data_IF_047824148291
#
_entry.id   IF_047824148291
#
_cell.length_a   1.000
_cell.length_b   1.000
_cell.length_c   1.000
_cell.angle_alpha   90.00
_cell.angle_beta   90.00
_cell.angle_gamma   90.00
#
_symmetry.space_group_name_H-M   'P 1'
#
loop_
_entity.id
_entity.type
_entity.pdbx_description
1 polymer ?
#
# COMPACT_ATOMS: atom_id res chain seq x y z
N UNK A 1 -14.73 2.13 7.71
CA UNK A 1 -15.80 1.17 8.00
C UNK A 1 -17.04 2.32 7.68
N UNK A 2 -17.08 3.36 8.20
CA UNK A 2 -18.36 4.11 8.11
C UNK A 2 -18.46 4.68 6.77
N UNK A 3 -17.83 5.31 6.00
CA UNK A 3 -18.20 5.64 4.62
C UNK A 3 -18.34 4.06 3.80
N UNK A 4 -17.54 2.60 4.21
CA UNK A 4 -18.17 1.69 3.12
C UNK A 4 -19.39 1.32 3.32
N UNK A 5 -20.06 1.70 4.50
CA UNK A 5 -21.65 1.52 5.24
C UNK A 5 -22.44 1.93 4.40
N UNK A 6 -22.27 3.52 3.75
CA UNK A 6 -22.49 4.28 3.29
C UNK A 6 -22.48 4.23 1.81
N UNK A 7 -21.27 3.77 1.61
CA UNK A 7 -21.24 3.96 0.03
C UNK A 7 -22.12 2.22 -0.48
N UNK A 8 -21.92 1.26 -0.29
CA UNK A 8 -22.50 0.21 -0.20
C UNK A 8 -22.47 -0.05 -1.97
N UNK A 9 -21.06 -0.19 -1.77
CA UNK A 9 -20.68 -0.51 -3.25
C UNK A 9 -21.22 -1.93 -3.91
N UNK A 10 -22.18 -2.61 -4.72
CA UNK A 10 -22.77 -3.16 -5.54
C UNK A 10 -21.54 -4.01 -6.31
N UNK A 11 -20.66 -3.90 -7.07
CA UNK A 11 -19.79 -4.31 -7.74
C UNK A 11 -18.51 -3.71 -7.46
N UNK A 12 -17.45 -4.44 -7.03
CA UNK A 12 -15.89 -3.99 -7.41
C UNK A 12 -15.01 -4.76 -8.24
N UNK A 13 -14.03 -3.36 -9.07
CA UNK A 13 -13.15 -4.03 -9.85
C UNK A 13 -12.16 -3.90 -9.49
N UNK A 14 -11.07 -4.64 -9.39
CA UNK A 14 -9.59 -4.01 -8.93
C UNK A 14 -8.86 -4.67 -10.66
N UNK A 15 -8.51 -3.53 -11.40
CA UNK A 15 -6.92 -4.12 -12.79
C UNK A 15 -6.07 -4.52 -11.86
N UNK A 16 -5.54 -5.24 -12.35
CA UNK A 16 -4.13 -6.18 -11.63
C UNK A 16 -3.82 -6.27 -13.38
N UNK A 17 -3.71 -5.72 -14.64
CA UNK A 17 -3.45 -5.91 -15.84
C UNK A 17 -1.89 -5.77 -15.31
N UNK A 18 -0.98 -4.58 -14.56
CA UNK A 18 0.02 -4.18 -14.60
C UNK A 18 -0.15 -3.85 -12.92
N UNK A 19 0.38 -4.52 -12.27
CA UNK A 19 0.91 -4.07 -10.81
C UNK A 19 2.12 -4.04 -10.60
N UNK A 20 2.27 -3.25 -9.03
CA UNK A 20 3.33 -2.77 -9.13
C UNK A 20 4.11 -2.85 -7.41
N UNK A 21 4.63 -3.25 -7.18
CA UNK A 21 5.87 -4.28 -6.19
C UNK A 21 6.80 -3.01 -5.86
N UNK A 22 7.41 -3.21 -4.91
CA UNK A 22 8.64 -2.31 -3.89
C UNK A 22 7.75 -0.48 -3.76
N UNK A 23 8.94 -0.15 -3.74
CA UNK A 23 8.41 1.30 -3.52
C UNK A 23 7.32 2.64 -4.30
N UNK A 24 6.12 1.83 -4.77
CA UNK A 24 5.27 1.76 -5.95
C UNK A 24 4.68 3.68 -4.73
N UNK A 25 4.12 4.53 -5.76
CA UNK A 25 3.59 4.45 -7.25
C UNK A 25 4.83 5.34 -7.71
N UNK A 26 5.79 5.69 -7.11
CA UNK A 26 6.72 6.53 -8.45
C UNK A 26 8.07 5.99 -7.91
N UNK A 27 8.68 4.52 -7.33
CA UNK A 27 9.74 4.27 -7.29
C UNK A 27 9.63 2.67 -7.15
N UNK A 28 8.64 2.32 -7.53
CA UNK A 28 7.99 1.00 -7.76
C UNK A 28 8.99 0.45 -9.25
N UNK A 29 8.98 -1.25 -9.52
CA UNK A 29 8.94 -2.12 -10.44
C UNK A 29 7.78 -2.33 -11.15
N UNK A 30 7.04 -2.42 -12.41
CA UNK A 30 6.19 -2.96 -12.90
C UNK A 30 5.98 -4.47 -12.57
N UNK A 31 5.04 -5.08 -12.78
CA UNK A 31 4.72 -6.93 -12.57
C UNK A 31 3.39 -6.64 -13.28
N UNK A 32 3.60 -7.20 -14.63
CA UNK A 32 2.22 -8.19 -15.36
C UNK A 32 1.93 -8.95 -14.82
N UNK A 33 0.53 -8.55 -14.02
CA UNK A 33 -0.12 -10.03 -13.63
C UNK A 33 -1.05 -10.78 -14.66
N UNK A 34 -1.61 -10.10 -15.83
CA UNK A 34 -2.80 -10.18 -16.46
C UNK A 34 -3.84 -10.59 -15.61
N UNK A 35 -4.44 -9.82 -14.53
CA UNK A 35 -5.61 -10.24 -13.63
C UNK A 35 -6.40 -8.89 -13.74
N UNK A 36 -7.71 -9.13 -14.07
CA UNK A 36 -8.93 -8.68 -13.70
C UNK A 36 -9.88 -9.53 -12.03
N UNK A 37 -9.57 -8.62 -11.15
CA UNK A 37 -10.55 -9.29 -9.89
C UNK A 37 -12.01 -8.56 -9.79
N UNK A 38 -12.92 -9.44 -9.64
CA UNK A 38 -14.30 -9.19 -9.22
C UNK A 38 -15.22 -9.84 -8.26
N UNK A 39 -15.89 -8.91 -7.71
CA UNK A 39 -16.33 -9.28 -6.32
C UNK A 39 -17.69 -8.34 -5.87
N UNK A 40 -18.81 -8.65 -5.34
CA UNK A 40 -19.62 -7.98 -4.55
C UNK A 40 -19.65 -7.22 -3.39
N UNK A 41 -17.88 -8.02 -2.38
CA UNK A 41 -17.46 -7.28 -1.36
C UNK A 41 -16.25 -6.91 -1.78
N UNK A 42 -16.17 -5.75 -1.55
CA UNK A 42 -14.27 -4.81 -1.54
C UNK A 42 -13.68 -5.25 -0.66
N UNK A 43 -14.11 -5.82 0.36
CA UNK A 43 -13.20 -6.42 1.70
C UNK A 43 -12.46 -8.24 1.19
N UNK A 44 -13.33 -8.50 0.72
CA UNK A 44 -13.51 -10.16 0.16
C UNK A 44 -12.80 -10.08 -1.28
N UNK A 45 -12.58 -9.11 -1.85
CA UNK A 45 -11.56 -8.50 -3.33
C UNK A 45 -9.90 -8.30 -2.95
N UNK A 46 -10.25 -7.64 -1.61
CA UNK A 46 -8.39 -7.07 -1.02
C UNK A 46 -8.22 -8.04 -0.10
N UNK A 47 -8.83 -8.77 0.42
CA UNK A 47 -8.16 -10.21 1.16
C UNK A 47 -7.71 -11.25 0.08
N UNK A 48 -8.30 -11.48 -0.94
CA UNK A 48 -7.71 -12.15 -1.76
C UNK A 48 -6.64 -11.68 -2.83
N UNK A 49 -7.22 -10.66 -3.28
CA UNK A 49 -5.64 -9.70 -3.85
C UNK A 49 -4.72 -9.52 -3.18
N UNK A 50 -4.58 -9.28 -1.87
CA UNK A 50 -3.14 -9.65 -0.63
C UNK A 50 -2.76 -10.95 -0.72
N UNK A 51 -3.40 -11.81 -0.96
CA UNK A 51 -2.92 -13.42 -0.97
C UNK A 51 -2.25 -13.69 -2.07
N UNK A 52 -3.01 -13.46 -2.98
CA UNK A 52 -2.23 -13.34 -4.76
C UNK A 52 -0.73 -13.03 -4.80
N UNK A 53 -0.87 -11.56 -3.88
CA UNK A 53 0.55 -11.36 -4.13
C UNK A 53 1.58 -11.50 -2.98
N UNK A 54 1.45 -12.68 -2.17
CA UNK A 54 1.86 -12.94 -1.21
C UNK A 54 2.24 -12.22 0.14
N UNK A 55 1.23 -11.19 0.74
CA UNK A 55 0.98 -10.15 1.76
C UNK A 55 0.01 -10.88 2.46
N UNK A 56 0.51 -11.12 3.60
CA UNK A 56 -0.53 -11.44 4.90
C UNK A 56 -1.79 -10.63 5.33
N UNK A 57 -2.96 -10.30 4.90
CA UNK A 57 -3.50 -9.42 5.24
C UNK A 57 -3.99 -9.03 6.78
N UNK A 58 -3.52 -9.91 7.93
CA UNK A 58 -3.15 -9.44 9.08
C UNK A 58 -2.28 -8.73 9.43
N UNK A 59 -1.49 -8.59 9.18
CA UNK A 59 -0.73 -7.27 9.37
C UNK A 59 -0.52 -6.54 8.42
N UNK A 60 -1.81 -6.26 7.54
CA UNK A 60 -1.99 -4.93 6.79
C UNK A 60 -3.12 -4.29 7.89
N UNK A 61 -3.03 -3.12 8.68
CA UNK A 61 -3.64 -3.13 9.70
C UNK A 61 -5.11 -2.49 9.56
N UNK A 62 -5.79 -2.16 8.27
CA UNK A 62 -6.98 -1.64 7.93
C UNK A 62 -7.82 -2.72 7.25
N UNK A 63 -6.76 -3.55 7.01
CA UNK A 63 -7.33 -4.72 6.43
C UNK A 63 -8.39 -5.67 7.60
N UNK A 64 -6.92 -5.73 8.67
CA UNK A 64 -7.18 -6.15 10.07
C UNK A 64 -8.43 -6.04 10.69
N UNK A 65 -8.47 -4.77 10.45
CA UNK A 65 -9.53 -3.48 11.08
C UNK A 65 -10.71 -3.70 10.44
N UNK A 66 -10.73 -4.00 9.76
CA UNK A 66 -12.11 -4.36 8.18
C UNK A 66 -12.64 -5.59 8.93
N UNK A 67 -11.71 -6.77 8.78
CA UNK A 67 -11.92 -8.49 9.00
C UNK A 67 -12.70 -8.36 10.35
N UNK A 68 -12.38 -8.23 11.50
CA UNK A 68 -12.55 -8.08 12.70
C UNK A 68 -14.19 -7.00 12.86
N UNK A 69 -13.91 -5.60 12.45
CA UNK A 69 -16.01 -5.05 12.53
C UNK A 69 -16.54 -6.27 11.77
N UNK A 70 -16.32 -6.51 10.58
CA UNK A 70 -17.17 -7.08 9.80
C UNK A 70 -17.36 -8.74 9.82
N UNK A 71 -16.73 -9.30 10.60
CA UNK A 71 -16.26 -10.67 10.98
C UNK A 71 -16.61 -11.16 9.40
N UNK A 72 -15.86 -10.69 8.42
CA UNK A 72 -15.93 -11.55 7.06
C UNK A 72 -14.89 -12.83 7.96
N UNK A 73 -15.31 -14.03 7.55
CA UNK A 73 -14.64 -15.15 7.32
C UNK A 73 -13.83 -15.42 6.33
N UNK A 74 -12.39 -15.34 5.84
CA UNK A 74 -11.75 -15.37 4.75
C UNK A 74 -11.80 -16.57 4.45
N UNK A 75 -11.88 -17.62 4.87
CA UNK A 75 -12.44 -19.59 4.42
C UNK A 75 -13.47 -19.47 3.65
N UNK A 76 -14.53 -18.60 3.96
CA UNK A 76 -15.78 -18.57 3.09
C UNK A 76 -15.73 -18.04 2.10
N UNK A 77 -14.78 -17.29 1.93
CA UNK A 77 -15.03 -16.76 0.37
C UNK A 77 -14.43 -17.78 -0.64
N UNK A 78 -15.62 -17.68 -1.69
CA UNK A 78 -14.91 -18.73 -2.77
C UNK A 78 -14.57 -17.84 -4.07
N UNK A 79 -13.54 -18.42 -4.32
CA UNK A 79 -12.74 -17.85 -5.15
C UNK A 79 -12.91 -19.07 -6.86
N UNK A 80 -13.41 -17.98 -7.81
CA UNK A 80 -13.44 -18.41 -9.44
C UNK A 80 -12.79 -18.19 -10.46
N UNK A 81 -11.94 -19.09 -11.04
CA UNK A 81 -11.54 -18.79 -12.16
C UNK A 81 -9.77 -18.55 -11.06
N UNK A 82 -9.72 -18.52 -10.04
CA UNK A 82 -7.91 -18.44 -9.51
C UNK A 82 -7.35 -19.78 -10.08
N UNK A 83 -6.27 -19.40 -10.57
CA UNK A 83 -4.96 -20.65 -10.80
C UNK A 83 -3.62 -20.59 -9.97
N UNK A 84 -3.05 -21.67 -9.48
CA UNK A 84 -1.84 -21.50 -8.96
C UNK A 84 -0.44 -20.55 -9.69
N UNK A 85 -0.50 -20.05 -10.83
CA UNK A 85 0.17 -19.36 -11.67
C UNK A 85 -0.01 -18.13 -10.81
N UNK A 86 -1.58 -18.02 -10.81
CA UNK A 86 -1.33 -16.27 -10.73
C UNK A 86 -0.52 -16.13 -9.40
N UNK A 87 -0.47 -16.76 -8.42
CA UNK A 87 0.22 -16.13 -7.18
C UNK A 87 1.80 -15.85 -7.73
N UNK A 88 1.77 -14.61 -6.21
CA UNK A 88 3.22 -13.90 -7.05
C UNK A 88 3.29 -13.06 -5.71
N UNK A 89 4.63 -14.15 -5.04
CA UNK A 89 4.95 -12.99 -4.13
C UNK A 89 5.84 -11.68 -4.35
N UNK A 90 4.99 -10.31 -4.08
CA UNK A 90 5.80 -9.19 -4.28
C UNK A 90 7.16 -8.76 -3.03
N UNK A 91 8.08 -7.87 -4.07
CA UNK A 91 8.94 -7.78 -2.96
C UNK A 91 8.90 -6.40 -2.38
N UNK A 92 8.83 -6.45 -1.09
CA UNK A 92 8.64 -5.66 -0.14
C UNK A 92 9.37 -4.27 -0.33
N UNK A 93 8.01 -3.06 -0.13
CA UNK A 93 9.18 -2.02 0.04
C UNK A 93 10.69 -1.41 0.47
N UNK A 94 11.67 -1.19 0.39
CA UNK A 94 12.99 -1.03 1.09
C UNK A 94 12.39 0.50 1.48
N UNK A 95 12.53 0.40 2.88
CA UNK A 95 12.11 1.89 3.81
C UNK A 95 13.41 2.60 4.22
N UNK A 96 13.69 3.08 3.69
CA UNK A 96 14.69 4.64 3.48
C UNK A 96 14.58 5.41 4.53
N UNK A 97 15.74 5.87 4.96
CA UNK A 97 15.84 6.32 6.52
C UNK A 97 14.79 7.36 6.23
N UNK A 98 14.66 8.37 5.47
CA UNK A 98 13.78 9.49 5.43
C UNK A 98 12.37 8.68 6.08
N UNK A 99 11.68 7.84 5.57
CA UNK A 99 10.67 7.42 5.37
C UNK A 99 10.63 7.03 6.90
N UNK A 100 11.90 6.05 7.35
CA UNK A 100 11.50 5.18 9.11
C UNK A 100 11.60 6.62 9.57
N UNK A 101 12.13 8.20 9.58
CA UNK A 101 12.02 9.36 10.73
C UNK A 101 10.46 9.28 10.34
N UNK A 102 9.90 9.83 9.11
CA UNK A 102 8.40 10.04 8.44
C UNK A 102 7.73 9.37 9.63
N UNK A 103 7.76 7.90 9.72
CA UNK A 103 7.04 7.25 10.67
C UNK A 103 7.22 7.41 11.90
N UNK A 104 8.33 7.36 12.39
CA UNK A 104 8.73 7.81 13.88
C UNK A 104 7.74 8.82 14.25
N UNK A 105 7.69 10.14 13.92
CA UNK A 105 7.41 11.48 13.79
C UNK A 105 5.84 10.89 13.79
N UNK A 106 5.51 10.55 13.10
CA UNK A 106 3.83 10.10 13.49
C UNK A 106 3.16 9.23 14.33
N UNK A 107 4.51 8.60 14.88
CA UNK A 107 4.24 8.15 16.25
C UNK A 107 3.62 8.76 17.27
N UNK A 108 4.05 9.74 17.12
CA UNK A 108 4.30 10.89 18.42
C UNK A 108 2.97 11.84 17.56
N UNK A 109 2.10 11.86 18.53
CA UNK A 109 0.96 12.84 17.97
C UNK A 109 0.75 14.68 18.24
N UNK A 110 2.00 14.35 19.41
CA UNK A 110 2.26 15.67 20.09
C UNK A 110 3.44 16.65 19.18
N UNK A 111 4.30 15.89 18.74
CA UNK A 111 5.21 16.31 17.51
C UNK A 111 4.23 16.36 16.10
N UNK A 112 3.63 15.20 15.85
CA UNK A 112 2.98 15.96 14.72
C UNK A 112 2.43 16.56 14.32
N UNK A 113 1.34 17.21 15.56
CA UNK A 113 0.56 18.52 15.82
C UNK A 113 1.93 19.35 15.89
N UNK A 114 3.11 19.67 16.48
CA UNK A 114 3.57 20.76 16.33
C UNK A 114 4.50 20.90 14.94
N UNK A 115 5.03 20.03 14.07
CA UNK A 115 5.61 19.96 12.53
C UNK A 115 4.49 20.50 12.24
N UNK A 116 3.15 20.20 12.42
CA UNK A 116 2.36 20.62 10.97
C UNK A 116 1.43 21.88 11.59
N UNK A 117 1.29 22.29 12.71
CA UNK A 117 0.74 23.74 13.44
C UNK A 117 2.06 25.03 12.76
N UNK A 118 3.37 24.47 12.35
CA UNK A 118 4.47 25.41 12.43
C UNK A 118 4.93 25.22 10.75
N UNK A 119 4.13 26.09 9.76
CA UNK A 119 4.29 25.97 8.50
C UNK A 119 6.12 26.02 8.28
N UNK A 120 6.26 26.81 8.68
CA UNK A 120 8.22 27.39 8.48
C UNK A 120 8.58 25.69 8.49
N UNK A 121 8.52 25.25 9.87
CA UNK A 121 8.94 23.91 9.37
C UNK A 121 8.75 22.83 9.01
N UNK A 122 8.10 22.47 8.57
CA UNK A 122 7.48 22.23 7.53
C UNK A 122 7.96 22.03 6.35
N UNK A 123 7.86 23.73 5.88
CA UNK A 123 8.91 23.77 4.60
C UNK A 123 10.70 23.20 4.59
N UNK A 124 10.79 23.24 5.84
CA UNK A 124 12.53 23.04 5.72
C UNK A 124 12.33 21.54 5.87
N UNK A 125 11.38 20.99 6.35
CA UNK A 125 11.00 18.87 6.30
C UNK A 125 11.58 18.80 4.71
N UNK A 126 10.64 19.25 4.10
CA UNK A 126 10.09 19.47 2.88
C UNK A 126 11.40 19.49 2.25
N UNK A 127 12.25 20.49 2.35
CA UNK A 127 13.60 20.64 1.15
C UNK A 127 14.21 19.63 2.10
N UNK A 128 14.39 19.14 2.83
CA UNK A 128 15.51 18.65 3.49
C UNK A 128 15.14 16.55 2.69
N UNK A 129 13.92 16.59 2.58
CA UNK A 129 13.37 15.64 1.90
C UNK A 129 13.85 15.53 0.60
N UNK A 130 13.56 16.63 0.00
CA UNK A 130 13.70 16.69 -1.55
C UNK A 130 15.14 16.50 -1.62
N UNK A 131 15.68 17.61 -0.91
CA UNK A 131 17.51 17.11 -0.92
C UNK A 131 18.00 15.93 -0.93
N UNK A 132 17.47 15.11 0.33
CA UNK A 132 18.07 13.83 -0.07
C UNK A 132 17.33 12.89 -0.82
N UNK A 133 16.19 13.04 -1.63
CA UNK A 133 15.56 12.21 -2.50
C UNK A 133 16.34 12.57 -3.87
N UNK A 134 16.99 14.01 -4.17
CA UNK A 134 17.84 14.35 -5.24
C UNK A 134 19.20 13.73 -5.33
N UNK A 135 20.00 13.48 -3.96
CA UNK A 135 21.30 12.75 -3.82
C UNK A 135 21.10 11.62 -4.68
N UNK A 136 20.08 10.87 -3.60
CA UNK A 136 19.94 9.59 -3.99
C UNK A 136 19.33 8.95 -5.52
N UNK A 137 19.14 10.23 -6.20
CA UNK A 137 18.38 10.33 -7.62
C UNK A 137 19.87 10.15 -8.90
N UNK A 138 20.71 10.83 -8.57
CA UNK A 138 21.66 11.29 -8.86
C UNK A 138 22.57 9.88 -8.68
N UNK A 139 22.75 9.30 -7.86
CA UNK A 139 23.60 8.18 -7.70
C UNK A 139 22.79 6.75 -8.89
N UNK A 140 21.72 6.70 -9.14
CA UNK A 140 20.70 5.76 -9.81
C UNK A 140 21.32 5.73 -11.28
N UNK A 141 21.37 7.49 -11.57
CA UNK A 141 21.58 8.05 -12.81
C UNK A 141 22.62 7.93 -13.37
N UNK A 142 23.88 7.33 -12.26
CA UNK A 142 25.22 7.30 -12.51
C UNK A 142 26.13 5.94 -12.82
N UNK A 143 24.84 5.14 -11.86
CA UNK A 143 24.74 3.86 -11.96
C UNK A 143 24.31 2.96 -12.98
N UNK A 144 23.71 3.69 -14.34
CA UNK A 144 23.09 3.01 -15.11
C UNK A 144 23.53 3.57 -16.65
N UNK A 145 24.72 4.30 -16.67
CA UNK A 145 25.92 5.00 -17.74
C UNK A 145 26.77 3.97 -17.22
#
# INVERSE_FOLDING_TARGET
>A
FKLWKLAKPKVTIMDALTAMEKNGPTRGSPVKMNLILVSECPLALDLVATEIIGLNWREISHLNYMVQKTRIDRQTIKVTGFKAEYYRKFALPTIDLPIKLQWKIYEYASLTKLIFSCPELTKILQKIVLYYRNLKGSHLANALS
#
